data_IF_697875305522
#
_entry.id   IF_697875305522
#
_cell.length_a   1.000
_cell.length_b   1.000
_cell.length_c   1.000
_cell.angle_alpha   90.00
_cell.angle_beta   90.00
_cell.angle_gamma   90.00
#
_symmetry.space_group_name_H-M   'P 1'
#
loop_
_entity.id
_entity.type
_entity.pdbx_description
1 polymer ?
#
# COMPACT_ATOMS: atom_id res chain seq x y z
N UNK A 1 -16.76 5.95 -17.05
CA UNK A 1 -16.46 5.61 -15.58
C UNK A 1 -17.51 3.94 -15.78
N UNK A 2 -16.91 3.46 -15.16
CA UNK A 2 -16.94 2.04 -15.10
C UNK A 2 -18.28 1.63 -13.92
N UNK A 3 -19.17 1.66 -14.21
CA UNK A 3 -20.02 0.88 -13.19
C UNK A 3 -19.72 0.14 -12.12
N UNK A 4 -20.00 0.42 -10.43
CA UNK A 4 -19.58 -0.26 -9.82
C UNK A 4 -20.55 -1.54 -9.96
N UNK A 5 -19.97 -2.92 -9.82
CA UNK A 5 -20.23 -4.14 -9.66
C UNK A 5 -21.53 -4.25 -8.12
N UNK A 6 -22.38 -5.18 -8.23
CA UNK A 6 -23.33 -4.85 -7.30
C UNK A 6 -22.72 -6.00 -6.52
N UNK A 7 -22.27 -5.95 -4.60
CA UNK A 7 -22.35 -6.49 -4.21
C UNK A 7 -23.29 -8.21 -3.60
N UNK A 8 -22.74 -9.44 -3.45
CA UNK A 8 -23.59 -10.12 -3.59
C UNK A 8 -24.22 -9.84 -1.87
N UNK A 9 -25.51 -10.12 -1.76
CA UNK A 9 -26.66 -9.72 -1.26
C UNK A 9 -26.61 -11.22 -0.10
N UNK A 10 -27.16 -10.67 0.73
CA UNK A 10 -27.30 -11.61 2.60
C UNK A 10 -28.35 -12.91 1.58
N UNK A 11 -27.99 -14.17 2.05
CA UNK A 11 -28.84 -14.89 1.90
C UNK A 11 -30.13 -14.93 2.88
N UNK A 12 -31.40 -15.34 2.62
CA UNK A 12 -32.99 -15.31 3.00
C UNK A 12 -32.31 -16.19 4.68
N UNK A 13 -31.49 -17.18 5.01
CA UNK A 13 -31.54 -17.72 6.08
C UNK A 13 -30.50 -16.54 6.98
N UNK A 14 -29.36 -16.32 6.58
CA UNK A 14 -28.21 -15.46 7.13
C UNK A 14 -29.09 -14.06 7.34
N UNK A 15 -29.95 -13.36 6.78
CA UNK A 15 -30.44 -12.09 7.50
C UNK A 15 -31.39 -12.63 8.45
N UNK A 16 -32.27 -13.68 8.48
CA UNK A 16 -33.32 -13.92 8.99
C UNK A 16 -32.36 -14.60 10.50
N UNK A 17 -31.24 -14.80 10.55
CA UNK A 17 -30.28 -15.62 11.72
C UNK A 17 -29.38 -13.86 12.39
N UNK A 18 -28.92 -13.47 11.15
CA UNK A 18 -28.61 -11.58 11.82
C UNK A 18 -29.72 -11.10 12.97
N UNK A 19 -30.59 -11.07 12.08
CA UNK A 19 -31.80 -10.26 12.62
C UNK A 19 -32.80 -10.48 13.83
N UNK A 20 -32.18 -11.84 14.65
CA UNK A 20 -32.19 -12.14 15.48
C UNK A 20 -31.52 -11.49 16.87
N UNK A 21 -30.87 -11.09 16.57
CA UNK A 21 -29.88 -10.34 17.33
C UNK A 21 -30.02 -8.82 17.85
N UNK A 22 -31.38 -8.46 16.97
CA UNK A 22 -31.96 -7.22 17.23
C UNK A 22 -31.06 -6.12 17.49
N UNK A 23 -31.27 -4.77 17.36
CA UNK A 23 -30.42 -3.74 17.22
C UNK A 23 -29.24 -3.72 18.35
N UNK A 24 -28.98 -5.09 18.94
CA UNK A 24 -27.45 -5.28 19.63
C UNK A 24 -26.01 -5.04 18.88
N UNK A 25 -24.99 -4.59 19.02
CA UNK A 25 -24.30 -4.21 18.44
C UNK A 25 -23.95 -5.74 18.12
N UNK A 26 -23.48 -6.21 17.15
CA UNK A 26 -22.99 -7.64 16.61
C UNK A 26 -21.15 -7.03 16.92
N UNK A 27 -20.26 -8.05 17.82
CA UNK A 27 -19.25 -7.94 17.68
C UNK A 27 -18.58 -8.72 16.42
N UNK A 28 -17.26 -8.87 16.32
CA UNK A 28 -16.33 -9.56 15.14
C UNK A 28 -15.90 -10.94 15.13
N UNK A 29 -16.25 -11.67 14.56
CA UNK A 29 -16.18 -13.23 15.12
C UNK A 29 -14.81 -13.65 15.47
N UNK A 30 -14.70 -13.96 16.62
CA UNK A 30 -13.62 -14.45 16.90
C UNK A 30 -12.92 -13.45 17.84
N UNK A 31 -13.42 -12.32 18.19
CA UNK A 31 -13.09 -11.30 18.98
C UNK A 31 -13.16 -11.81 20.32
N UNK A 32 -12.14 -10.62 21.59
CA UNK A 32 -12.19 -11.08 22.86
C UNK A 32 -13.72 -10.46 23.60
N UNK A 33 -14.85 -9.78 22.83
CA UNK A 33 -15.89 -9.35 22.72
C UNK A 33 -16.98 -10.77 22.66
N UNK A 34 -16.42 -11.32 21.30
CA UNK A 34 -16.84 -12.46 20.88
C UNK A 34 -17.15 -13.90 22.03
N UNK A 35 -15.66 -13.78 22.53
CA UNK A 35 -15.94 -14.68 23.53
C UNK A 35 -16.11 -14.68 24.30
N UNK A 36 -16.39 -13.53 25.33
CA UNK A 36 -17.32 -13.25 26.64
C UNK A 36 -18.38 -13.15 26.31
N UNK A 37 -19.27 -13.31 25.19
CA UNK A 37 -21.11 -13.72 24.96
C UNK A 37 -21.25 -15.34 25.59
N UNK A 38 -22.28 -15.89 25.91
CA UNK A 38 -22.65 -17.14 26.04
C UNK A 38 -23.02 -17.66 25.15
N UNK A 39 -22.73 -18.70 25.08
CA UNK A 39 -22.67 -20.02 23.53
C UNK A 39 -23.84 -19.94 23.29
N UNK A 40 -25.05 -19.64 23.78
CA UNK A 40 -26.60 -19.53 22.93
C UNK A 40 -27.01 -18.35 22.97
N UNK A 41 -26.08 -17.39 22.80
CA UNK A 41 -26.55 -15.81 22.34
C UNK A 41 -26.72 -16.00 21.08
N UNK A 42 -27.71 -15.15 20.61
CA UNK A 42 -28.26 -15.13 19.32
C UNK A 42 -27.44 -13.84 18.76
N UNK A 43 -26.60 -12.96 19.50
CA UNK A 43 -25.81 -11.92 19.16
C UNK A 43 -24.23 -12.78 18.66
N UNK A 44 -23.65 -13.98 19.29
CA UNK A 44 -22.92 -14.83 18.87
C UNK A 44 -23.27 -16.01 18.12
N UNK A 45 -24.28 -16.57 17.40
CA UNK A 45 -24.76 -16.81 16.52
C UNK A 45 -24.77 -15.69 15.14
N UNK A 46 -24.97 -14.27 15.49
CA UNK A 46 -25.12 -13.56 14.30
C UNK A 46 -23.45 -13.21 13.61
N UNK A 47 -22.31 -12.85 14.58
CA UNK A 47 -21.37 -12.82 14.43
C UNK A 47 -20.89 -14.06 13.22
N UNK A 48 -20.94 -15.59 13.90
CA UNK A 48 -20.26 -16.35 13.03
C UNK A 48 -21.18 -15.97 11.89
N UNK A 49 -22.36 -16.01 11.45
CA UNK A 49 -23.38 -15.98 10.63
C UNK A 49 -22.60 -14.35 9.39
N UNK A 50 -22.32 -13.51 10.22
CA UNK A 50 -21.25 -12.44 9.58
C UNK A 50 -19.88 -12.94 8.61
N UNK A 51 -19.22 -13.98 9.93
CA UNK A 51 -17.96 -14.17 9.26
C UNK A 51 -17.96 -15.22 7.98
N UNK A 52 -19.34 -16.03 7.98
CA UNK A 52 -19.48 -17.19 7.18
C UNK A 52 -20.34 -16.30 5.86
N UNK A 53 -21.17 -15.89 6.09
CA UNK A 53 -21.24 -14.71 4.70
C UNK A 53 -20.23 -14.10 4.19
N UNK A 54 -19.36 -13.49 4.56
CA UNK A 54 -18.27 -13.16 4.44
C UNK A 54 -17.19 -14.15 3.46
N UNK A 55 -17.01 -15.07 4.08
CA UNK A 55 -16.17 -16.38 3.41
C UNK A 55 -17.04 -16.85 2.50
N UNK A 56 -17.99 -17.01 2.40
CA UNK A 56 -19.13 -17.71 1.66
C UNK A 56 -18.70 -16.56 0.12
N UNK A 57 -18.61 -15.26 0.35
CA UNK A 57 -18.49 -14.49 -0.94
C UNK A 57 -16.46 -13.28 -1.35
N UNK A 58 -16.19 -14.19 -0.39
CA UNK A 58 -14.65 -13.68 -0.53
C UNK A 58 -14.11 -14.29 -1.57
N UNK A 59 -14.05 -14.62 -2.73
CA UNK A 59 -14.04 -14.69 -4.12
C UNK A 59 -14.70 -14.14 -5.32
N UNK A 60 -15.90 -13.71 -4.48
CA UNK A 60 -16.64 -12.91 -5.58
C UNK A 60 -15.75 -11.44 -6.23
N UNK A 61 -16.00 -11.38 -7.57
CA UNK A 61 -14.89 -10.18 -8.08
C UNK A 61 -15.75 -9.15 -7.74
N UNK A 62 -17.01 -8.71 -7.28
CA UNK A 62 -17.89 -7.35 -6.59
C UNK A 62 -16.57 -7.56 -5.19
N UNK A 63 -16.69 -7.99 -4.20
CA UNK A 63 -16.27 -7.89 -3.35
C UNK A 63 -14.33 -7.66 -3.36
N UNK A 64 -13.95 -8.63 -4.04
CA UNK A 64 -12.51 -8.25 -4.31
C UNK A 64 -12.65 -6.45 -5.02
N UNK A 65 -12.85 -5.93 -5.24
CA UNK A 65 -12.58 -4.99 -6.05
C UNK A 65 -13.16 -3.92 -5.05
N UNK A 66 -14.26 -4.26 -4.60
CA UNK A 66 -14.18 -3.33 -3.20
C UNK A 66 -13.49 -3.22 -2.35
N UNK A 67 -12.75 -4.39 -1.83
CA UNK A 67 -11.22 -4.21 -0.77
C UNK A 67 -10.45 -3.71 -1.22
N UNK A 68 -10.39 -4.01 -2.65
CA UNK A 68 -8.54 -3.61 -3.72
C UNK A 68 -8.92 -2.20 -3.19
N UNK A 69 -10.64 -1.11 -3.59
CA UNK A 69 -11.02 -0.01 -3.63
C UNK A 69 -10.35 0.75 -2.16
N UNK A 70 -11.08 0.29 -1.30
CA UNK A 70 -10.42 0.78 0.13
C UNK A 70 -9.26 0.52 -0.09
N UNK A 71 -8.62 -0.26 0.11
CA UNK A 71 -7.05 -0.68 0.59
C UNK A 71 -5.94 0.89 -0.55
N UNK A 72 -7.01 0.67 -1.89
CA UNK A 72 -6.02 1.77 -2.75
C UNK A 72 -6.23 3.55 -1.95
N UNK A 73 -7.43 3.48 -1.68
CA UNK A 73 -7.90 4.88 -1.00
C UNK A 73 -7.25 4.90 0.44
N UNK A 74 -6.95 4.11 0.86
CA UNK A 74 -5.84 4.34 1.87
C UNK A 74 -5.17 4.61 2.06
N UNK A 75 -3.88 3.47 0.89
CA UNK A 75 -2.47 4.09 0.27
C UNK A 75 -2.26 5.70 0.12
N UNK A 76 -3.93 6.24 -0.98
CA UNK A 76 -3.62 7.38 -1.48
C UNK A 76 -3.79 8.59 -0.19
N UNK A 77 -4.50 8.00 0.98
CA UNK A 77 -4.59 8.79 1.94
C UNK A 77 -3.58 8.81 2.65
N UNK A 78 -2.33 8.04 3.09
CA UNK A 78 -1.61 7.96 3.39
C UNK A 78 -0.17 8.49 2.73
N UNK A 79 0.01 8.35 1.47
CA UNK A 79 0.44 9.15 0.67
C UNK A 79 0.18 10.53 0.56
N UNK A 80 -1.47 11.04 0.79
CA UNK A 80 -1.19 12.64 0.71
C UNK A 80 -0.88 13.32 2.10
N UNK A 81 -0.95 12.15 3.31
CA UNK A 81 -0.56 12.81 4.70
C UNK A 81 0.87 12.73 4.73
N UNK A 82 1.73 11.99 3.52
CA UNK A 82 3.30 12.29 3.19
C UNK A 82 3.33 13.32 2.76
N UNK A 83 2.72 13.33 1.88
CA UNK A 83 3.00 14.82 0.88
C UNK A 83 2.99 16.18 1.72
N UNK A 84 1.89 16.15 2.59
CA UNK A 84 1.49 17.73 3.10
C UNK A 84 2.46 17.85 4.10
N UNK A 85 3.18 16.65 4.76
CA UNK A 85 4.12 16.88 5.93
C UNK A 85 5.53 17.19 5.34
N UNK A 86 5.97 17.12 3.87
CA UNK A 86 7.23 17.30 3.09
C UNK A 86 7.51 18.32 2.44
N UNK A 87 6.65 19.10 2.01
CA UNK A 87 6.40 20.66 1.51
C UNK A 87 6.87 20.55 0.57
N UNK A 88 6.82 19.74 -0.74
CA UNK A 88 6.75 19.38 -2.51
C UNK A 88 8.20 19.89 -2.32
N UNK A 89 8.81 18.17 -2.70
CA UNK A 89 10.14 18.65 -3.78
C UNK A 89 9.72 17.41 -4.48
N UNK A 90 10.05 17.46 -5.61
CA UNK A 90 10.16 15.87 -6.73
C UNK A 90 10.67 14.67 -6.48
N UNK A 91 10.99 15.05 -5.33
CA UNK A 91 12.52 14.14 -4.95
C UNK A 91 12.24 12.95 -3.71
N UNK A 92 12.81 11.73 -4.22
CA UNK A 92 12.60 10.91 -3.48
C UNK A 92 12.94 10.63 -2.04
N UNK A 93 11.55 9.57 -1.45
CA UNK A 93 11.22 9.19 -0.64
C UNK A 93 12.62 9.53 0.36
N UNK A 94 12.33 9.88 1.94
CA UNK A 94 13.35 10.00 2.79
C UNK A 94 14.12 8.54 3.07
N UNK A 95 13.71 7.54 2.38
CA UNK A 95 14.46 6.37 2.70
C UNK A 95 15.02 6.04 0.96
N UNK A 96 14.99 6.65 -0.11
CA UNK A 96 15.34 6.49 -1.29
C UNK A 96 16.51 7.61 -1.34
N UNK A 97 15.95 9.04 -1.14
CA UNK A 97 17.27 10.08 -0.46
C UNK A 97 18.65 9.44 0.43
N UNK A 98 17.88 8.63 1.58
CA UNK A 98 19.34 8.18 2.28
C UNK A 98 19.95 7.03 1.60
N UNK A 99 19.44 6.24 0.72
CA UNK A 99 19.68 5.10 -0.30
C UNK A 99 20.37 5.94 -0.92
N UNK A 100 20.53 6.88 -1.91
CA UNK A 100 21.73 7.58 -3.07
C UNK A 100 22.94 8.48 -2.13
N UNK A 101 22.56 8.83 -0.78
CA UNK A 101 23.33 9.17 -0.06
C UNK A 101 24.64 8.07 0.41
N UNK A 102 24.34 7.02 0.39
CA UNK A 102 25.27 5.71 0.86
C UNK A 102 26.53 6.00 -0.22
N UNK A 103 27.65 6.13 0.48
CA UNK A 103 28.82 6.32 -0.97
C UNK A 103 28.73 4.71 -1.20
N UNK A 104 28.54 4.73 -2.92
CA UNK A 104 28.70 3.28 -3.69
C UNK A 104 29.46 3.34 -4.60
N UNK A 105 30.38 2.22 -5.13
CA UNK A 105 30.44 2.42 -6.64
C UNK A 105 29.82 2.98 -7.74
N UNK A 106 30.62 3.82 -8.40
CA UNK A 106 29.53 4.43 -9.64
C UNK A 106 29.64 3.60 -10.91
N UNK A 107 28.23 4.02 -11.02
CA UNK A 107 28.10 3.22 -12.68
C UNK A 107 29.32 2.37 -13.53
N UNK A 108 30.01 3.69 -14.01
CA UNK A 108 31.69 3.12 -14.09
C UNK A 108 32.05 2.42 -13.62
N UNK A 109 32.42 2.12 -12.25
CA UNK A 109 33.05 1.70 -11.61
C UNK A 109 32.68 -0.25 -11.39
N UNK A 110 31.16 -0.22 -11.03
CA UNK A 110 30.52 -1.27 -11.64
C UNK A 110 30.99 -1.81 -13.61
N UNK A 111 30.46 -0.93 -14.02
CA UNK A 111 30.70 -1.77 -15.51
C UNK A 111 32.08 -2.32 -16.05
N UNK A 112 33.12 -1.01 -15.18
CA UNK A 112 34.84 -1.93 -15.23
C UNK A 112 35.07 -2.95 -14.97
N UNK A 113 34.68 -3.49 -13.30
CA UNK A 113 34.33 -4.48 -12.45
C UNK A 113 33.95 -5.69 -12.84
N UNK A 114 33.24 -5.45 -14.20
CA UNK A 114 32.31 -6.60 -14.91
C UNK A 114 32.81 -6.80 -16.19
N UNK A 115 34.35 -5.92 -16.75
CA UNK A 115 34.62 -6.09 -17.67
C UNK A 115 33.70 -5.61 -19.04
N UNK A 116 32.62 -4.90 -18.64
CA UNK A 116 31.73 -4.46 -19.81
C UNK A 116 31.84 -3.13 -20.26
N UNK A 117 32.90 -2.96 -21.32
CA UNK A 117 33.31 -2.15 -22.27
C UNK A 117 31.81 -0.96 -22.66
N UNK A 118 30.80 -1.05 -23.09
CA UNK A 118 30.08 -1.06 -24.10
C UNK A 118 29.33 -0.57 -22.47
N UNK A 119 29.11 -0.66 -21.62
CA UNK A 119 28.07 0.23 -20.24
C UNK A 119 29.89 0.72 -19.74
N UNK A 120 30.82 0.27 -19.71
CA UNK A 120 31.58 1.80 -19.48
C UNK A 120 31.95 2.53 -20.00
N UNK A 121 31.45 2.71 -21.52
CA UNK A 121 32.00 4.27 -22.42
C UNK A 121 30.41 4.50 -22.19
N UNK A 122 28.56 3.72 -22.29
CA UNK A 122 27.62 4.85 -21.62
C UNK A 122 28.14 5.63 -20.09
N UNK A 123 28.46 4.75 -19.19
CA UNK A 123 28.71 5.37 -18.05
C UNK A 123 29.63 6.65 -18.03
N UNK A 124 30.18 6.81 -18.95
CA UNK A 124 31.72 7.72 -19.21
C UNK A 124 30.61 9.02 -19.31
N UNK A 125 30.02 9.03 -20.85
CA UNK A 125 29.28 9.87 -21.92
C UNK A 125 28.36 10.55 -20.56
N UNK A 126 27.68 9.37 -20.24
CA UNK A 126 26.54 9.94 -19.11
C UNK A 126 26.84 10.85 -17.53
N UNK A 127 28.25 10.88 -17.27
CA UNK A 127 28.89 11.30 -16.07
C UNK A 127 29.43 12.93 -17.22
N UNK A 128 29.79 12.42 -18.21
CA UNK A 128 30.63 13.74 -18.82
C UNK A 128 28.95 14.77 -19.04
N UNK A 129 28.01 14.13 -20.22
CA UNK A 129 26.32 15.20 -19.70
C UNK A 129 26.17 15.83 -18.67
N UNK A 130 26.35 15.26 -17.43
CA UNK A 130 25.90 15.23 -16.14
C UNK A 130 27.07 16.34 -15.47
N UNK A 131 27.97 16.54 -15.46
CA UNK A 131 28.83 17.36 -15.24
C UNK A 131 28.80 18.57 -16.43
N UNK A 132 28.38 18.45 -17.51
CA UNK A 132 27.80 19.96 -18.57
C UNK A 132 26.74 20.30 -18.15
N UNK A 133 25.44 19.57 -17.54
CA UNK A 133 23.89 20.35 -17.29
C UNK A 133 23.88 20.68 -16.17
N UNK A 134 24.96 20.22 -15.51
CA UNK A 134 25.07 20.84 -13.81
C UNK A 134 26.21 20.94 -13.57
N UNK A 135 26.87 21.96 -14.07
CA UNK A 135 28.14 22.69 -13.84
C UNK A 135 28.50 23.07 -12.36
N UNK A 136 28.64 21.94 -11.10
CA UNK A 136 29.06 22.26 -9.78
C UNK A 136 29.74 23.65 -9.94
N UNK A 137 28.98 25.11 -9.44
CA UNK A 137 29.70 25.83 -9.05
C UNK A 137 30.94 25.30 -8.14
N UNK A 138 32.06 25.29 -8.49
CA UNK A 138 33.59 25.34 -8.00
C UNK A 138 33.43 26.49 -7.27
N UNK A 139 32.83 26.45 -6.05
CA UNK A 139 33.45 27.92 -5.37
C UNK A 139 34.45 28.05 -5.22
N UNK A 140 35.16 29.03 -5.39
CA UNK A 140 36.39 29.39 -5.62
C UNK A 140 36.35 29.56 -3.86
N UNK A 141 37.21 29.17 -2.98
CA UNK A 141 37.84 29.33 -1.90
C UNK A 141 39.15 29.74 -2.48
N UNK A 142 39.06 31.55 -2.43
CA UNK A 142 40.32 32.50 -2.55
C UNK A 142 40.91 32.50 -0.80
N UNK A 143 42.00 32.33 -0.83
CA UNK A 143 42.94 32.31 -0.06
C UNK A 143 43.55 31.18 0.73
#
# INVERSE_FOLDING_TARGET
>A
MTRPLPLPGLLPWEDRLIAAAGDQPIPDYGSREWHALPENSAIRVAACVHAAAAWRTYTNPAEIALRLRIELDEARELDRLEHDLDGWTPTLTRRQRASYAKPGPSQLELARRRGDEAAAERAQAQQAALDEAFPLQRHQGAA
#
